data_IF_114935077690
#
_entry.id   IF_114935077690
#
_cell.length_a   1.000
_cell.length_b   1.000
_cell.length_c   1.000
_cell.angle_alpha   90.00
_cell.angle_beta   90.00
_cell.angle_gamma   90.00
#
_symmetry.space_group_name_H-M   'P 1'
#
loop_
_entity.id
_entity.type
_entity.pdbx_description
1 polymer ?
#
# COMPACT_ATOMS: atom_id res chain seq x y z
N UNK A 1 12.89 -20.49 16.70
CA UNK A 1 11.85 -20.08 16.76
C UNK A 1 11.44 -20.09 15.13
N UNK A 2 10.56 -19.83 14.49
CA UNK A 2 10.60 -19.91 13.13
C UNK A 2 10.21 -18.31 12.94
N UNK A 3 10.82 -17.87 11.52
CA UNK A 3 10.84 -16.32 11.47
C UNK A 3 9.18 -15.89 10.98
N UNK A 4 8.56 -15.12 11.40
CA UNK A 4 7.44 -14.53 11.42
C UNK A 4 7.73 -13.27 11.00
N UNK A 5 6.04 -12.56 10.02
CA UNK A 5 6.30 -11.28 9.95
C UNK A 5 5.77 -10.27 10.38
N UNK A 6 6.30 -9.26 10.56
CA UNK A 6 6.33 -8.04 11.34
C UNK A 6 4.86 -7.37 11.70
N UNK A 7 3.43 -8.29 11.19
CA UNK A 7 2.60 -8.05 11.36
C UNK A 7 2.01 -8.75 11.98
N UNK A 8 2.27 -10.34 12.70
CA UNK A 8 2.17 -11.25 13.62
C UNK A 8 2.09 -10.34 15.26
N UNK A 9 3.41 -9.59 15.32
CA UNK A 9 3.22 -8.46 16.93
C UNK A 9 2.01 -7.70 17.10
N UNK A 10 1.12 -7.69 15.97
CA UNK A 10 -0.01 -6.63 16.22
C UNK A 10 -1.24 -7.32 16.41
N UNK A 11 -1.94 -7.80 17.66
CA UNK A 11 -2.87 -7.81 18.08
C UNK A 11 -4.21 -6.99 18.67
N UNK A 12 -5.40 -6.95 18.02
CA UNK A 12 -6.70 -6.33 18.62
C UNK A 12 -6.41 -6.23 20.19
N UNK A 13 -6.81 -5.41 21.06
CA UNK A 13 -6.88 -5.07 22.54
C UNK A 13 -8.22 -5.01 23.29
N UNK A 14 -9.06 -5.05 22.22
CA UNK A 14 -10.26 -4.41 22.84
C UNK A 14 -11.42 -5.03 22.20
N UNK A 15 -12.19 -5.70 22.30
CA UNK A 15 -13.36 -6.14 21.50
C UNK A 15 -14.26 -5.25 20.78
N UNK A 16 -14.62 -5.85 19.43
CA UNK A 16 -15.50 -4.65 18.87
C UNK A 16 -16.74 -5.25 18.43
N UNK A 17 -17.73 -3.84 18.16
CA UNK A 17 -18.87 -4.35 18.11
C UNK A 17 -18.75 -4.69 16.41
N UNK A 18 -19.80 -6.37 16.02
CA UNK A 18 -19.92 -6.77 14.70
C UNK A 18 -20.78 -5.87 14.09
N UNK A 19 -21.52 -5.40 14.68
CA UNK A 19 -22.68 -4.75 13.77
C UNK A 19 -22.95 -3.24 14.78
N UNK A 20 -22.30 -2.24 13.87
CA UNK A 20 -22.09 -0.76 14.67
C UNK A 20 -23.71 -0.33 14.13
N UNK A 21 -23.98 0.69 15.48
CA UNK A 21 -25.54 1.12 14.82
C UNK A 21 -25.50 2.26 14.24
N UNK A 22 -24.60 1.53 12.51
CA UNK A 22 -25.18 2.67 11.71
C UNK A 22 -26.51 2.17 11.04
N UNK A 23 -27.36 3.74 10.40
CA UNK A 23 -28.30 3.22 9.71
C UNK A 23 -27.83 3.78 8.04
N UNK A 24 -28.53 2.65 7.09
CA UNK A 24 -28.30 2.18 5.87
C UNK A 24 -27.80 3.66 4.83
N UNK A 25 -28.18 4.95 5.33
CA UNK A 25 -27.86 5.60 4.26
C UNK A 25 -26.55 6.48 4.88
N UNK A 26 -26.25 6.41 6.57
CA UNK A 26 -25.06 6.40 6.67
C UNK A 26 -24.04 5.82 6.64
N UNK A 27 -24.08 4.41 6.33
CA UNK A 27 -23.43 3.29 5.99
C UNK A 27 -22.42 3.53 4.53
N UNK A 28 -23.10 3.78 3.59
CA UNK A 28 -22.39 4.46 2.51
C UNK A 28 -21.33 5.41 2.55
N UNK A 29 -21.59 6.16 3.30
CA UNK A 29 -20.60 7.29 3.39
C UNK A 29 -19.36 7.03 4.53
N UNK A 30 -19.90 6.04 5.69
CA UNK A 30 -19.33 5.87 6.73
C UNK A 30 -18.39 4.60 6.38
N UNK A 31 -19.06 3.79 5.63
CA UNK A 31 -18.12 2.16 5.39
C UNK A 31 -17.43 2.44 4.28
N UNK A 32 -17.63 3.75 3.36
CA UNK A 32 -17.16 3.84 2.11
C UNK A 32 -15.50 3.79 2.32
N UNK A 33 -14.73 3.00 1.00
CA UNK A 33 -13.29 2.47 0.58
C UNK A 33 -12.98 3.17 -0.36
N UNK A 34 -13.87 4.83 -0.91
CA UNK A 34 -13.44 5.69 -1.47
C UNK A 34 -12.48 6.43 -1.21
N UNK A 35 -11.46 6.68 -1.72
CA UNK A 35 -10.36 7.36 -1.14
C UNK A 35 -9.73 8.15 -2.36
N UNK A 36 -9.25 9.17 -2.85
CA UNK A 36 -8.77 10.44 -3.37
C UNK A 36 -7.29 10.53 -3.12
N UNK A 37 -6.01 9.31 -4.27
CA UNK A 37 -4.50 9.47 -3.68
C UNK A 37 -4.36 11.08 -4.52
N UNK A 38 -2.97 11.54 -3.84
CA UNK A 38 -1.83 12.54 -5.02
C UNK A 38 -1.29 13.37 -3.55
N UNK A 39 -0.94 14.47 -4.65
CA UNK A 39 -0.22 16.01 -3.36
C UNK A 39 -1.67 16.33 -3.55
N UNK A 40 -1.89 16.34 -1.95
CA UNK A 40 -2.94 17.62 -1.74
C UNK A 40 -2.84 18.86 -1.53
N UNK A 41 -1.28 19.36 -1.95
CA UNK A 41 -0.80 20.80 -1.83
C UNK A 41 -0.15 21.21 -0.77
N UNK A 42 -0.07 22.13 -0.41
CA UNK A 42 0.60 23.12 0.56
C UNK A 42 -0.44 23.40 1.75
N UNK A 43 -1.38 23.87 1.41
CA UNK A 43 -2.59 24.05 2.24
C UNK A 43 -3.74 24.07 2.04
N UNK A 44 -4.49 23.05 2.79
CA UNK A 44 -5.47 22.44 2.67
C UNK A 44 -6.58 23.27 2.80
N UNK A 45 -6.51 24.23 3.91
CA UNK A 45 -6.99 25.12 4.06
C UNK A 45 -7.58 26.42 2.92
N UNK A 46 -6.46 26.63 1.71
CA UNK A 46 -6.83 27.39 0.95
C UNK A 46 -7.33 26.84 -0.66
N UNK A 47 -8.63 26.81 -1.16
CA UNK A 47 -9.04 25.94 -2.03
C UNK A 47 -8.46 26.50 -2.99
N UNK A 48 -7.71 25.71 -3.99
CA UNK A 48 -7.04 25.55 -5.14
C UNK A 48 -7.17 24.44 -5.72
N UNK A 49 -6.65 24.86 -7.52
CA UNK A 49 -6.68 23.97 -8.30
C UNK A 49 -5.89 22.73 -8.10
N UNK A 50 -4.49 23.10 -7.86
CA UNK A 50 -3.37 21.97 -7.49
C UNK A 50 -4.34 20.80 -6.72
N UNK A 51 -5.30 20.97 -5.78
CA UNK A 51 -6.16 20.22 -4.71
C UNK A 51 -7.05 18.75 -5.76
N UNK A 52 -7.30 19.30 -6.88
CA UNK A 52 -7.68 18.74 -7.66
C UNK A 52 -7.22 17.52 -8.57
N UNK A 53 -5.96 17.58 -8.36
CA UNK A 53 -4.60 16.98 -8.97
C UNK A 53 -4.73 15.15 -8.27
N UNK A 54 -5.65 14.52 -8.31
CA UNK A 54 -5.63 13.46 -7.32
C UNK A 54 -6.32 12.54 -7.98
N UNK A 55 -5.88 10.80 -8.11
CA UNK A 55 -6.19 9.66 -8.48
C UNK A 55 -7.83 9.05 -7.50
N UNK A 56 -8.95 9.28 -7.84
CA UNK A 56 -10.11 8.73 -7.33
C UNK A 56 -9.34 7.03 -7.09
N UNK A 57 -9.53 6.56 -6.24
CA UNK A 57 -9.99 4.75 -5.66
C UNK A 57 -11.27 4.64 -5.67
N UNK A 58 -11.53 3.61 -6.22
CA UNK A 58 -12.96 2.83 -5.31
C UNK A 58 -12.64 2.09 -4.34
N UNK A 59 -11.37 1.67 -3.67
CA UNK A 59 -10.96 0.75 -2.64
C UNK A 59 -9.19 1.18 -2.87
N UNK A 60 -8.75 1.11 -1.56
CA UNK A 60 -7.21 1.69 -1.39
C UNK A 60 -6.48 -0.19 -1.97
N UNK A 61 -6.93 -1.30 -2.39
CA UNK A 61 -6.24 -2.25 -3.08
C UNK A 61 -6.08 -2.21 -4.60
N UNK A 62 -4.70 -2.18 -4.78
CA UNK A 62 -4.95 -2.19 -6.44
C UNK A 62 -4.43 -3.33 -7.53
N UNK A 63 -4.83 -3.47 -8.47
CA UNK A 63 -4.77 -4.74 -8.72
C UNK A 63 -3.11 -4.17 -9.77
N UNK A 64 -2.71 -5.26 -10.54
CA UNK A 64 -1.52 -5.28 -11.32
C UNK A 64 -1.35 -4.12 -11.93
N UNK A 65 -2.72 -4.56 -12.88
CA UNK A 65 -2.68 -3.80 -14.01
C UNK A 65 -3.28 -1.80 -13.53
N UNK A 66 -3.49 -1.93 -12.36
CA UNK A 66 -3.73 -0.92 -12.10
C UNK A 66 -2.49 0.07 -11.63
N UNK A 67 -1.83 -0.56 -10.77
CA UNK A 67 -0.37 -0.76 -10.46
C UNK A 67 0.45 0.00 -11.68
N UNK A 68 0.02 -0.82 -12.96
CA UNK A 68 0.66 -0.62 -13.88
C UNK A 68 0.29 0.66 -14.63
N UNK A 69 -0.73 1.04 -14.13
CA UNK A 69 -1.29 2.26 -14.77
C UNK A 69 -1.10 3.73 -14.46
N UNK A 70 -0.60 3.62 -12.95
CA UNK A 70 -0.18 4.30 -12.05
C UNK A 70 1.26 4.65 -12.52
N UNK A 71 2.25 3.74 -12.36
CA UNK A 71 3.44 3.43 -12.89
C UNK A 71 3.75 3.98 -14.08
N UNK A 72 3.08 4.38 -14.99
CA UNK A 72 3.17 4.73 -16.27
C UNK A 72 2.55 5.54 -16.53
N UNK A 73 1.89 6.62 -15.93
CA UNK A 73 0.87 7.43 -16.04
C UNK A 73 1.77 8.82 -16.72
N UNK A 74 0.99 9.16 -17.59
CA UNK A 74 1.58 10.34 -18.72
C UNK A 74 0.92 11.47 -18.46
N UNK A 75 -0.13 11.76 -17.95
CA UNK A 75 -0.61 13.16 -17.10
C UNK A 75 -0.20 13.94 -17.40
N UNK A 76 -0.44 15.07 -17.72
CA UNK A 76 0.85 16.81 -17.33
C UNK A 76 0.41 17.04 -15.89
N UNK A 77 1.28 16.80 -14.81
CA UNK A 77 1.65 17.24 -14.13
C UNK A 77 1.15 15.77 -12.35
N UNK A 78 1.16 14.91 -13.33
CA UNK A 78 1.14 13.32 -12.50
C UNK A 78 2.52 12.82 -12.65
N UNK A 79 3.23 12.53 -11.60
CA UNK A 79 4.76 12.28 -11.74
C UNK A 79 4.59 10.68 -10.40
N UNK A 80 5.00 9.30 -11.03
CA UNK A 80 5.31 8.21 -10.09
C UNK A 80 6.89 7.88 -10.10
N UNK A 81 7.02 7.28 -8.88
CA UNK A 81 8.61 6.92 -8.75
C UNK A 81 8.27 5.61 -8.15
N UNK A 82 8.92 4.63 -8.41
CA UNK A 82 9.11 3.42 -7.85
C UNK A 82 10.62 2.92 -6.90
N UNK A 83 10.42 2.61 -5.42
CA UNK A 83 11.49 2.23 -5.00
C UNK A 83 11.56 1.03 -4.47
N UNK A 84 13.04 0.51 -4.50
CA UNK A 84 13.08 -0.86 -4.14
C UNK A 84 12.87 -0.73 -2.58
N UNK A 85 12.57 -1.76 -1.83
CA UNK A 85 12.49 -1.58 -0.69
C UNK A 85 13.31 -2.82 -0.38
N UNK A 86 14.74 -2.58 -0.46
CA UNK A 86 15.21 -3.96 -0.67
C UNK A 86 16.33 -4.01 -0.16
N UNK A 87 17.45 -4.84 0.75
CA UNK A 87 18.88 -4.67 1.58
C UNK A 87 19.97 -6.06 0.98
N UNK A 88 21.11 -5.25 1.44
CA UNK A 88 21.77 -6.77 1.32
C UNK A 88 22.06 -7.70 2.63
N UNK A 89 21.39 -8.86 2.26
CA UNK A 89 22.05 -9.90 3.57
C UNK A 89 23.17 -10.24 4.00
N UNK A 90 24.17 -10.01 3.35
CA UNK A 90 25.90 -10.29 3.89
C UNK A 90 25.80 -9.32 4.91
N UNK A 91 25.64 -7.86 5.00
CA UNK A 91 25.52 -6.58 5.77
C UNK A 91 24.76 -6.93 6.80
N UNK A 92 23.79 -7.63 6.97
CA UNK A 92 23.16 -8.39 8.38
C UNK A 92 22.03 -6.78 8.91
N UNK A 93 22.12 -6.56 10.31
CA UNK A 93 21.18 -5.47 10.73
C UNK A 93 22.05 -4.19 10.30
N UNK A 94 23.29 -4.26 9.72
CA UNK A 94 23.97 -3.03 9.54
C UNK A 94 23.57 -2.27 8.30
N UNK A 95 23.26 -3.21 7.36
CA UNK A 95 22.45 -3.38 5.84
C UNK A 95 21.13 -2.86 6.03
N UNK A 96 20.76 -3.63 6.77
CA UNK A 96 18.81 -2.98 7.21
C UNK A 96 18.94 -1.46 6.96
N UNK A 97 19.70 -1.30 8.05
CA UNK A 97 19.58 0.49 8.84
C UNK A 97 19.95 1.43 8.25
N UNK A 98 21.05 0.76 6.97
CA UNK A 98 21.55 1.63 6.06
C UNK A 98 20.57 1.73 4.39
N UNK A 99 19.91 0.71 4.42
CA UNK A 99 19.07 0.69 3.59
C UNK A 99 17.92 1.45 4.22
N UNK A 100 17.34 1.34 4.94
CA UNK A 100 16.19 1.95 5.65
C UNK A 100 16.15 3.16 5.34
N UNK A 101 17.77 4.16 6.06
CA UNK A 101 18.06 5.35 5.98
C UNK A 101 18.42 5.85 4.56
N UNK A 102 18.61 5.30 3.46
CA UNK A 102 18.80 5.70 2.01
C UNK A 102 17.34 5.72 1.60
N UNK A 103 16.60 5.12 1.59
CA UNK A 103 15.03 4.68 1.34
C UNK A 103 14.41 5.91 1.52
N UNK A 104 14.41 6.58 3.23
CA UNK A 104 13.84 7.80 3.45
C UNK A 104 14.14 8.95 3.05
N UNK A 105 15.60 8.33 2.21
CA UNK A 105 15.95 10.20 1.67
C UNK A 105 15.68 10.20 0.06
N UNK A 106 15.99 9.22 -0.33
CA UNK A 106 15.42 8.83 -1.66
C UNK A 106 13.62 9.52 -1.72
N UNK A 107 12.65 9.24 -0.89
CA UNK A 107 11.39 9.23 -0.92
C UNK A 107 11.54 10.72 -0.76
N UNK A 108 12.32 11.13 -0.06
CA UNK A 108 12.28 12.69 0.28
C UNK A 108 12.84 13.86 -0.95
N UNK A 109 13.56 12.85 -1.37
CA UNK A 109 14.30 13.70 -2.99
C UNK A 109 13.20 13.44 -3.84
N UNK A 110 12.37 12.52 -4.20
CA UNK A 110 11.66 12.03 -4.75
C UNK A 110 10.61 13.37 -4.90
N UNK A 111 10.45 14.10 -3.73
CA UNK A 111 9.12 14.66 -3.09
C UNK A 111 9.34 15.85 -3.79
N UNK A 112 10.84 16.17 -3.61
CA UNK A 112 11.78 17.61 -3.64
C UNK A 112 11.54 17.53 -5.66
N UNK A 113 11.52 16.84 -6.43
CA UNK A 113 11.82 16.45 -7.66
C UNK A 113 10.08 16.26 -8.03
N UNK A 114 8.92 16.81 -7.20
CA UNK A 114 7.89 16.69 -7.82
C UNK A 114 6.78 15.72 -7.83
N UNK A 115 7.25 14.60 -7.31
CA UNK A 115 6.79 12.78 -7.74
C UNK A 115 5.59 13.27 -6.33
N UNK A 116 4.16 12.97 -7.18
CA UNK A 116 3.23 12.89 -6.66
C UNK A 116 2.35 11.11 -5.91
N UNK A 117 3.15 10.52 -6.40
CA UNK A 117 2.96 9.35 -6.42
C UNK A 117 4.60 8.18 -6.08
N UNK A 118 5.05 7.82 -4.38
CA UNK A 118 5.93 7.28 -4.42
C UNK A 118 5.46 5.39 -3.97
N UNK A 119 5.83 4.54 -4.66
CA UNK A 119 5.43 3.40 -5.14
C UNK A 119 7.21 2.63 -4.03
N UNK A 120 6.80 1.95 -2.60
CA UNK A 120 7.65 1.08 -2.42
C UNK A 120 7.08 -0.55 -2.76
N UNK A 121 8.35 -1.07 -3.63
CA UNK A 121 8.25 -2.15 -3.84
C UNK A 121 9.30 -3.61 -3.62
N UNK A 122 8.95 -4.10 -3.09
CA UNK A 122 9.55 -5.63 -2.39
C UNK A 122 10.10 -6.38 -3.72
N UNK A 123 9.57 -6.19 -5.19
CA UNK A 123 9.69 -7.17 -5.78
C UNK A 123 11.62 -7.01 -6.19
N UNK A 124 11.99 -7.77 -6.51
CA UNK A 124 13.76 -8.13 -7.12
C UNK A 124 13.97 -8.63 -5.59
N UNK A 125 13.66 -9.64 -5.23
CA UNK A 125 13.73 -10.19 -3.83
C UNK A 125 14.91 -11.19 -4.84
N UNK A 126 16.07 -11.76 -3.99
CA UNK A 126 17.42 -13.00 -4.33
C UNK A 126 17.98 -13.80 -3.52
N UNK A 127 19.03 -14.03 -3.84
CA UNK A 127 19.96 -14.48 -3.06
C UNK A 127 20.84 -13.94 -1.89
N UNK A 128 21.16 -12.97 -2.75
CA UNK A 128 21.55 -11.40 -2.05
C UNK A 128 20.87 -10.17 -0.94
N UNK A 129 19.79 -10.45 -2.05
CA UNK A 129 18.73 -9.03 -1.34
C UNK A 129 17.46 -9.98 -0.84
N UNK A 130 17.44 -9.49 0.56
CA UNK A 130 15.88 -9.53 1.07
C UNK A 130 15.18 -7.97 1.12
N UNK A 131 13.81 -8.41 1.45
CA UNK A 131 12.73 -7.60 1.19
C UNK A 131 12.99 -6.39 3.05
N UNK A 132 13.24 -5.06 2.66
CA UNK A 132 13.04 -4.52 4.02
C UNK A 132 11.55 -4.94 4.57
N UNK A 133 10.69 -5.27 5.42
CA UNK A 133 9.86 -5.36 6.03
C UNK A 133 8.36 -4.19 5.76
N UNK A 134 7.62 -4.56 4.88
CA UNK A 134 7.08 -3.67 4.05
C UNK A 134 6.23 -2.69 5.41
N UNK A 135 5.69 -3.53 6.45
CA UNK A 135 5.38 -2.49 7.20
C UNK A 135 6.56 -1.38 7.98
N UNK A 136 7.07 -1.68 8.25
CA UNK A 136 8.47 -0.93 8.80
C UNK A 136 8.70 -0.10 7.50
N UNK A 137 8.83 -0.40 6.10
CA UNK A 137 9.17 0.39 5.02
C UNK A 137 8.12 1.22 4.95
N UNK A 138 7.03 1.22 4.95
CA UNK A 138 5.59 2.41 5.35
C UNK A 138 5.99 3.30 6.02
N UNK A 139 5.94 3.08 6.93
CA UNK A 139 6.27 3.56 8.72
C UNK A 139 7.63 4.54 8.37
N UNK A 140 8.62 4.00 8.15
CA UNK A 140 10.07 4.98 8.12
C UNK A 140 9.69 5.75 7.12
N UNK A 141 8.84 5.82 6.26
CA UNK A 141 9.25 6.66 4.91
C UNK A 141 8.16 7.64 5.22
N UNK A 142 6.91 7.47 5.81
CA UNK A 142 5.91 7.99 6.41
C UNK A 142 6.28 9.16 7.04
N UNK A 143 6.86 8.32 8.66
CA UNK A 143 7.30 9.27 9.35
C UNK A 143 8.12 10.02 9.17
N UNK A 144 8.97 9.58 8.34
CA UNK A 144 10.38 10.86 7.81
C UNK A 144 9.51 11.88 7.21
N UNK A 145 8.66 11.93 6.21
CA UNK A 145 8.34 12.53 5.53
C UNK A 145 7.58 13.41 6.16
N UNK A 146 6.98 13.05 7.73
CA UNK A 146 6.35 14.34 8.59
C UNK A 146 7.18 14.69 9.22
N UNK A 147 8.14 13.88 9.50
CA UNK A 147 9.52 15.23 10.31
C UNK A 147 10.06 16.23 9.68
N UNK A 148 10.14 16.09 8.20
CA UNK A 148 10.59 17.13 7.09
C UNK A 148 9.10 17.71 6.36
N UNK A 149 7.84 17.89 7.08
CA UNK A 149 6.83 18.38 6.66
C UNK A 149 6.33 18.68 5.53
N UNK A 150 6.44 17.13 4.51
CA UNK A 150 6.69 16.87 2.70
C UNK A 150 5.62 15.76 2.95
N UNK A 151 5.05 15.26 3.82
CA UNK A 151 4.61 14.06 3.84
C UNK A 151 3.03 14.11 2.85
N UNK A 152 2.42 15.44 2.77
CA UNK A 152 0.59 16.06 2.33
C UNK A 152 1.25 16.14 0.59
N UNK A 153 2.53 15.58 0.35
CA UNK A 153 3.00 16.26 -1.31
C UNK A 153 3.26 14.99 -1.93
N UNK A 154 2.72 13.77 -1.27
CA UNK A 154 3.30 12.38 -1.87
C UNK A 154 1.99 11.51 -1.56
N UNK A 155 1.30 10.99 -2.29
CA UNK A 155 0.91 9.60 -1.99
C UNK A 155 2.04 8.15 -1.94
N UNK A 156 1.41 7.77 -0.53
CA UNK A 156 2.62 6.38 -0.35
C UNK A 156 2.02 5.29 -0.84
N UNK A 157 2.70 4.22 -1.97
CA UNK A 157 1.68 3.03 -1.99
C UNK A 157 2.78 1.79 -1.82
N UNK A 158 2.40 1.27 -1.52
CA UNK A 158 3.19 -0.18 -1.51
C UNK A 158 2.65 -1.78 -1.69
N UNK A 159 3.70 -1.81 -3.04
CA UNK A 159 3.60 -3.32 -3.57
C UNK A 159 4.61 -4.22 -3.19
N UNK A 160 3.76 -5.33 -2.36
CA UNK A 160 4.37 -6.05 -1.77
C UNK A 160 3.85 -7.76 -2.00
N UNK A 161 4.75 -8.78 -1.63
CA UNK A 161 4.53 -10.20 -1.41
C UNK A 161 3.63 -10.50 -0.25
N UNK A 162 3.86 -9.79 0.74
CA UNK A 162 3.78 -9.60 2.06
C UNK A 162 2.29 -9.68 2.94
N UNK A 163 1.67 -9.05 1.75
CA UNK A 163 0.20 -8.96 1.93
C UNK A 163 -0.27 -10.07 1.74
N UNK A 164 -1.26 -10.63 2.91
CA UNK A 164 -2.07 -11.96 2.81
C UNK A 164 -3.30 -11.79 2.95
N UNK A 165 -3.43 -11.16 4.11
CA UNK A 165 -4.93 -11.15 4.52
C UNK A 165 -5.43 -9.04 4.95
N UNK A 166 -6.49 -9.24 5.33
CA UNK A 166 -7.44 -8.39 5.83
C UNK A 166 -6.76 -7.37 6.78
N UNK A 167 -6.07 -8.14 7.83
CA UNK A 167 -5.07 -7.50 8.86
C UNK A 167 -3.96 -6.57 8.25
N UNK A 168 -3.25 -7.52 7.61
CA UNK A 168 -1.96 -6.81 6.90
C UNK A 168 -2.36 -5.40 5.81
N UNK A 169 -3.36 -5.70 5.09
CA UNK A 169 -3.80 -4.43 4.52
C UNK A 169 -4.34 -3.42 5.76
N UNK A 170 -4.77 -3.23 6.53
CA UNK A 170 -5.53 -2.15 7.71
C UNK A 170 -4.13 -1.53 8.20
N UNK A 171 -3.86 -2.47 8.82
CA UNK A 171 -1.87 -1.98 9.30
C UNK A 171 -1.38 -1.18 8.37
N UNK A 172 -0.83 -1.56 7.16
CA UNK A 172 -0.60 -1.02 5.92
C UNK A 172 -1.20 0.36 6.09
N UNK A 173 -2.26 1.04 5.54
CA UNK A 173 -3.11 1.62 5.67
C UNK A 173 -2.82 2.44 6.81
N UNK A 174 -3.20 2.27 7.77
CA UNK A 174 -3.02 2.77 9.54
C UNK A 174 -1.72 3.00 9.20
N UNK A 175 -0.76 2.39 8.99
CA UNK A 175 1.14 2.90 8.97
C UNK A 175 1.04 4.24 7.64
N UNK A 176 -0.29 4.79 7.05
CA UNK A 176 0.55 5.43 6.37
C UNK A 176 0.41 5.45 4.81
N UNK A 177 0.02 3.94 4.30
CA UNK A 177 0.45 3.90 2.73
C UNK A 177 -1.51 4.09 2.42
N UNK A 178 -1.47 4.97 1.13
CA UNK A 178 -2.49 5.51 0.78
C UNK A 178 -3.42 4.34 -0.20
N UNK A 179 -2.55 3.46 -0.73
CA UNK A 179 -3.04 1.97 -1.37
C UNK A 179 -2.07 1.29 -1.14
N UNK A 180 -2.27 -0.44 -1.67
CA UNK A 180 -1.58 -1.04 -1.68
C UNK A 180 -1.97 -2.10 -2.44
N UNK A 181 -0.68 -3.32 -3.14
CA UNK A 181 -0.79 -4.32 -4.21
C UNK A 181 -0.10 -5.17 -3.72
N UNK A 182 -1.38 -6.30 -3.35
CA UNK A 182 -0.85 -7.34 -2.92
C UNK A 182 -0.48 -8.57 -3.74
N UNK A 183 0.30 -8.12 -4.78
CA UNK A 183 0.79 -8.98 -6.05
C UNK A 183 1.24 -10.62 -5.63
N UNK A 184 1.22 -10.79 -4.68
CA UNK A 184 2.04 -12.53 -4.68
C UNK A 184 0.14 -13.06 -4.25
N UNK A 185 -0.55 -12.65 -3.15
CA UNK A 185 -1.51 -12.81 -3.12
C UNK A 185 -2.39 -13.04 -4.72
N UNK A 186 -2.33 -11.95 -5.09
CA UNK A 186 -3.11 -12.22 -6.59
C UNK A 186 -2.62 -13.77 -7.75
N UNK A 187 -1.15 -13.60 -7.62
CA UNK A 187 -0.54 -14.63 -8.17
C UNK A 187 -0.97 -15.88 -7.64
N UNK A 188 -1.05 -16.13 -6.15
CA UNK A 188 -1.51 -17.49 -5.37
C UNK A 188 -2.66 -17.88 -5.80
N UNK A 189 -3.74 -16.71 -5.61
CA UNK A 189 -5.32 -16.66 -6.57
C UNK A 189 -5.71 -17.53 -7.88
N UNK A 190 -4.88 -16.58 -8.94
CA UNK A 190 -4.88 -17.10 -10.13
C UNK A 190 -4.57 -18.24 -10.64
N UNK A 191 -3.39 -19.25 -9.50
CA UNK A 191 -2.25 -20.21 -9.79
C UNK A 191 -3.61 -21.14 -8.86
N UNK A 192 -4.25 -21.02 -7.88
CA UNK A 192 -5.63 -22.11 -7.54
C UNK A 192 -6.98 -22.00 -8.33
N UNK A 193 -7.09 -20.86 -8.94
CA UNK A 193 -8.13 -20.90 -10.40
C UNK A 193 -7.97 -21.80 -11.30
N UNK A 194 -6.53 -21.09 -11.83
CA UNK A 194 -6.44 -22.47 -12.96
C UNK A 194 -6.10 -23.98 -12.37
N UNK A 195 -5.36 -24.65 -10.93
CA UNK A 195 -5.04 -25.89 -10.65
C UNK A 195 -6.69 -26.31 -10.09
N UNK A 196 -7.76 -25.40 -9.74
CA UNK A 196 -9.04 -26.07 -9.00
C UNK A 196 -10.12 -25.84 -9.84
N UNK A 197 -9.88 -25.65 -11.26
CA UNK A 197 -11.09 -25.05 -12.18
C UNK A 197 -12.51 -25.61 -11.96
N UNK A 198 -12.48 -27.20 -11.55
CA UNK A 198 -13.23 -27.33 -11.25
C UNK A 198 -14.66 -27.05 -9.63
N UNK A 199 -13.82 -26.89 -8.92
CA UNK A 199 -14.75 -26.90 -7.45
C UNK A 199 -14.84 -24.85 -7.21
N UNK A 200 -14.14 -24.23 -7.91
CA UNK A 200 -14.32 -22.73 -7.22
C UNK A 200 -15.71 -21.97 -8.28
N UNK A 201 -15.82 -22.76 -9.61
CA UNK A 201 -17.24 -22.66 -10.77
C UNK A 201 -18.34 -23.36 -9.41
N UNK A 202 -18.12 -24.66 -9.09
CA UNK A 202 -19.13 -25.03 -8.60
C UNK A 202 -19.83 -24.69 -7.42
N UNK A 203 -19.15 -23.97 -6.36
CA UNK A 203 -20.05 -22.72 -5.44
C UNK A 203 -20.35 -21.56 -5.79
N UNK A 204 -19.47 -21.29 -6.85
CA UNK A 204 -20.81 -19.87 -7.37
C UNK A 204 -22.02 -20.08 -7.83
N UNK A 205 -21.60 -20.94 -8.99
CA UNK A 205 -23.11 -21.52 -9.25
C UNK A 205 -24.29 -21.62 -8.44
N UNK A 206 -24.20 -22.23 -6.82
CA UNK A 206 -25.06 -22.45 -5.98
C UNK A 206 -25.16 -20.93 -5.13
N UNK A 207 -25.14 -20.12 -5.39
CA UNK A 207 -25.55 -19.13 -4.99
C UNK A 207 -26.16 -18.17 -5.32
N UNK A 208 -26.23 -17.94 -6.89
CA UNK A 208 -27.07 -17.49 -7.55
C UNK A 208 -28.27 -17.71 -7.86
N UNK A 209 -29.32 -18.95 -7.36
CA UNK A 209 -30.26 -19.82 -7.36
C UNK A 209 -31.25 -19.88 -5.93
N UNK A 210 -30.89 -18.86 -5.39
CA UNK A 210 -32.14 -18.27 -4.15
C UNK A 210 -32.38 -17.17 -3.99
#
# INVERSE_FOLDING_TARGET
>A
ERPQLLFNYFRQQFAQVTNPPIDPIREELVMSLSEYIGAVGMNILLPSEAHCKMVRLPHPVLTNTQLDILCNIRYKGFHTVKLPILFDVHGGKAALQEALSALCKQAEASVDEGVNYIILSDRGVDAAHAAIPSLLAVSAVHHHLISVQKRVQTALIIESGEIREVMHAALLLGYGASAINPYMAFAVLDNLVTVSYTHLRAHETRHDLV
#
